data_IF_669913384634
#
_entry.id   IF_669913384634
#
_cell.length_a   1.000
_cell.length_b   1.000
_cell.length_c   1.000
_cell.angle_alpha   90.00
_cell.angle_beta   90.00
_cell.angle_gamma   90.00
#
_symmetry.space_group_name_H-M   'P 1'
#
loop_
_entity.id
_entity.type
_entity.pdbx_description
1 polymer ?
#
# COMPACT_ATOMS: atom_id res chain seq x y z
N UNK A 1 -19.53 5.76 -4.76
CA UNK A 1 -18.19 5.27 -3.39
C UNK A 1 -18.91 5.42 -2.16
N UNK A 2 -18.37 7.40 -1.69
CA UNK A 2 -18.18 8.13 -1.23
C UNK A 2 -19.23 7.69 -0.25
N UNK A 3 -21.22 7.47 -0.73
CA UNK A 3 -22.11 7.48 0.47
C UNK A 3 -22.17 6.30 0.63
N UNK A 4 -21.19 5.25 0.65
CA UNK A 4 -21.07 3.82 0.99
C UNK A 4 -21.05 4.01 2.70
N UNK A 5 -21.62 2.74 3.18
CA UNK A 5 -21.13 3.01 4.81
C UNK A 5 -20.00 2.09 5.39
N UNK A 6 -19.69 1.02 4.33
CA UNK A 6 -18.67 0.20 4.22
C UNK A 6 -17.74 0.76 4.08
N UNK A 7 -17.72 1.41 2.82
CA UNK A 7 -16.42 2.51 2.70
C UNK A 7 -15.57 3.36 3.65
N UNK A 8 -16.67 4.09 3.88
CA UNK A 8 -16.27 4.79 5.43
C UNK A 8 -15.73 4.28 6.35
N UNK A 9 -16.30 2.83 6.50
CA UNK A 9 -15.37 2.28 7.82
C UNK A 9 -14.38 1.66 7.74
N UNK A 10 -14.09 1.39 6.48
CA UNK A 10 -12.99 0.89 5.89
C UNK A 10 -11.54 1.99 6.48
N UNK A 11 -11.97 3.20 5.90
CA UNK A 11 -10.86 4.57 5.53
C UNK A 11 -10.56 4.27 6.82
N UNK A 12 -11.02 4.94 8.35
CA UNK A 12 -10.01 4.50 9.68
C UNK A 12 -9.22 3.39 9.92
N UNK A 13 -8.98 2.53 9.05
CA UNK A 13 -8.00 1.62 8.90
C UNK A 13 -7.12 1.75 8.04
N UNK A 14 -7.16 2.55 6.96
CA UNK A 14 -5.78 3.14 5.84
C UNK A 14 -5.67 4.41 5.95
N UNK A 15 -4.29 4.40 5.90
CA UNK A 15 -3.73 5.99 5.97
C UNK A 15 -3.94 6.39 4.32
N UNK A 16 -5.30 6.89 4.44
CA UNK A 16 -5.60 7.38 2.93
C UNK A 16 -6.15 8.26 3.43
N UNK A 17 -6.39 9.61 2.40
CA UNK A 17 -7.49 10.82 2.20
C UNK A 17 -8.19 10.96 1.31
N UNK A 18 -9.33 11.13 1.61
CA UNK A 18 -9.93 11.46 0.35
C UNK A 18 -10.38 13.10 0.25
N UNK A 19 -9.68 13.52 -1.02
CA UNK A 19 -9.13 14.29 -1.47
C UNK A 19 -10.14 14.96 -2.86
N UNK A 20 -10.81 15.80 -2.69
CA UNK A 20 -11.75 16.03 -4.63
C UNK A 20 -12.00 14.78 -5.02
N UNK A 21 -12.84 14.39 -4.44
CA UNK A 21 -13.84 12.95 -4.94
C UNK A 21 -12.92 11.73 -4.82
N UNK A 22 -11.54 11.91 -4.89
CA UNK A 22 -10.52 10.61 -4.87
C UNK A 22 -9.77 10.15 -3.82
N UNK A 23 -9.62 8.79 -3.53
CA UNK A 23 -8.21 8.29 -2.72
C UNK A 23 -7.46 8.46 -3.28
N UNK A 24 -6.53 9.29 -2.34
CA UNK A 24 -4.92 9.51 -2.48
C UNK A 24 -3.94 9.32 -0.89
N UNK A 25 -3.03 8.54 -1.38
CA UNK A 25 -1.84 8.75 0.01
C UNK A 25 -1.77 10.17 0.06
N UNK A 26 -1.23 10.39 1.17
CA UNK A 26 -0.19 11.23 1.80
C UNK A 26 0.85 11.80 0.88
N UNK A 27 1.42 12.91 0.20
CA UNK A 27 1.84 13.20 -0.14
C UNK A 27 3.64 12.59 -0.10
N UNK A 28 3.67 12.47 1.06
CA UNK A 28 5.26 12.11 1.13
C UNK A 28 5.49 10.79 1.56
N UNK A 29 4.26 9.88 1.45
CA UNK A 29 4.21 8.79 1.02
C UNK A 29 4.54 8.19 -0.01
N UNK A 30 3.50 8.79 -0.82
CA UNK A 30 3.37 8.78 -2.72
C UNK A 30 4.54 8.70 -3.01
N UNK A 31 5.79 10.47 -2.62
CA UNK A 31 6.55 10.41 -3.22
C UNK A 31 7.43 9.49 -2.84
N UNK A 32 7.81 9.02 -1.43
CA UNK A 32 8.77 7.84 -0.60
C UNK A 32 8.62 6.57 -1.80
N UNK A 33 7.20 6.15 -2.02
CA UNK A 33 7.31 4.97 -2.70
C UNK A 33 7.07 5.24 -4.11
N UNK A 34 7.05 6.04 -4.52
CA UNK A 34 7.36 6.42 -5.99
C UNK A 34 8.75 6.16 -6.14
N UNK A 35 9.89 6.70 -5.65
CA UNK A 35 11.16 6.53 -5.28
C UNK A 35 12.02 5.24 -5.17
N UNK A 36 10.93 4.56 -4.27
CA UNK A 36 10.94 2.92 -4.20
C UNK A 36 10.99 2.09 -5.29
N UNK A 37 9.95 2.76 -5.99
CA UNK A 37 9.19 1.73 -7.09
C UNK A 37 10.12 2.14 -8.23
N UNK A 38 10.87 3.08 -8.36
CA UNK A 38 12.00 3.16 -9.76
C UNK A 38 13.62 2.37 -9.66
N UNK A 39 13.64 1.54 -8.60
CA UNK A 39 14.48 0.80 -8.08
C UNK A 39 15.52 1.38 -7.04
N UNK A 40 16.54 0.25 -6.73
CA UNK A 40 18.07 0.06 -5.64
C UNK A 40 18.45 1.89 -5.98
N UNK A 41 18.91 1.84 -7.75
CA UNK A 41 19.66 3.01 -7.79
C UNK A 41 19.05 4.42 -7.35
N UNK A 42 18.17 4.69 -7.93
CA UNK A 42 16.97 5.73 -6.72
C UNK A 42 17.00 5.91 -5.37
N UNK A 43 16.55 4.71 -4.75
CA UNK A 43 16.10 4.77 -3.51
C UNK A 43 17.05 4.50 -2.47
N UNK A 44 18.31 4.22 -3.23
CA UNK A 44 19.02 3.48 -2.29
C UNK A 44 18.78 1.99 -1.27
N UNK A 45 17.36 1.63 -1.23
CA UNK A 45 16.77 0.63 -0.75
C UNK A 45 17.82 -0.63 -1.46
N UNK A 46 18.91 -1.28 -0.81
CA UNK A 46 19.66 -1.97 -1.48
C UNK A 46 19.89 -3.22 -0.28
N UNK A 47 19.68 -3.30 1.40
CA UNK A 47 19.87 -3.75 2.31
C UNK A 47 18.13 -3.89 3.23
N UNK A 48 18.39 -4.89 4.30
CA UNK A 48 17.25 -5.08 5.20
C UNK A 48 17.50 -3.79 6.13
N UNK A 49 18.60 -3.50 6.58
CA UNK A 49 18.53 -2.28 7.25
C UNK A 49 17.81 -0.89 6.66
N UNK A 50 18.37 -0.90 5.09
CA UNK A 50 17.70 0.43 4.29
C UNK A 50 16.36 0.36 4.14
N UNK A 51 15.86 -0.89 3.85
CA UNK A 51 14.41 -1.16 4.07
C UNK A 51 13.88 -0.97 5.10
N UNK A 52 14.15 -1.43 6.80
CA UNK A 52 13.73 -1.08 7.62
C UNK A 52 13.21 0.19 8.25
N UNK A 53 14.51 1.62 7.71
CA UNK A 53 14.89 2.77 7.98
C UNK A 53 13.73 3.92 6.93
N UNK A 54 13.31 3.03 5.77
CA UNK A 54 12.25 3.78 4.92
C UNK A 54 10.94 3.18 5.94
N UNK A 55 10.57 1.75 5.62
CA UNK A 55 9.25 1.56 6.46
C UNK A 55 9.20 2.23 7.45
N UNK A 56 9.96 2.48 8.86
CA UNK A 56 10.07 3.24 9.76
C UNK A 56 9.50 4.93 9.36
N UNK A 57 10.41 5.49 8.00
CA UNK A 57 10.16 6.84 8.11
C UNK A 57 8.80 7.06 7.60
N UNK A 58 8.13 5.58 6.79
CA UNK A 58 6.75 5.64 6.17
C UNK A 58 5.92 6.23 7.38
N UNK A 59 6.21 5.03 8.28
CA UNK A 59 5.25 4.95 9.41
C UNK A 59 4.82 6.23 10.13
N UNK A 60 6.26 6.68 10.62
CA UNK A 60 5.99 8.29 10.98
C UNK A 60 5.66 9.46 10.65
N UNK A 61 5.67 9.54 9.40
CA UNK A 61 4.79 10.16 8.23
C UNK A 61 3.63 9.96 8.22
N UNK A 62 2.57 8.88 8.51
CA UNK A 62 1.35 8.49 8.85
C UNK A 62 1.24 8.51 10.05
N UNK A 63 2.05 9.18 11.03
CA UNK A 63 1.88 9.17 12.65
C UNK A 63 1.39 7.95 13.07
N UNK A 64 1.55 6.67 12.02
CA UNK A 64 0.97 5.33 12.70
C UNK A 64 2.39 5.20 14.29
N UNK A 65 1.78 4.56 15.18
CA UNK A 65 2.57 4.56 16.21
C UNK A 65 3.35 3.58 16.00
N UNK A 66 4.81 3.96 16.20
CA UNK A 66 6.65 2.96 15.73
C UNK A 66 6.33 1.92 17.09
N UNK A 67 5.76 1.77 18.34
CA UNK A 67 5.71 1.09 18.77
C UNK A 67 5.21 -0.06 19.00
N UNK A 68 4.25 0.15 18.09
CA UNK A 68 2.92 -1.33 17.15
C UNK A 68 4.17 -2.31 16.52
N UNK A 69 5.41 -1.97 16.53
CA UNK A 69 6.50 -2.68 15.98
C UNK A 69 6.60 -3.60 16.88
N UNK A 70 7.18 -4.93 16.39
CA UNK A 70 8.05 -5.72 17.55
C UNK A 70 9.80 -5.67 17.92
N UNK A 71 9.73 -5.46 19.20
CA UNK A 71 11.00 -5.48 19.37
C UNK A 71 12.21 -5.72 18.51
N UNK A 72 13.29 -5.12 18.05
CA UNK A 72 14.12 -5.33 17.25
C UNK A 72 13.53 -5.83 16.07
N UNK A 73 12.43 -5.03 15.39
CA UNK A 73 11.53 -5.49 14.19
C UNK A 73 12.49 -5.59 12.79
N UNK A 74 13.66 -3.61 13.60
CA UNK A 74 14.38 -3.53 11.99
C UNK A 74 15.60 -4.39 12.25
N UNK A 75 16.05 -4.65 13.48
CA UNK A 75 17.38 -6.14 12.83
C UNK A 75 16.68 -7.31 12.08
N UNK A 76 15.41 -7.68 13.07
CA UNK A 76 14.80 -8.94 11.75
C UNK A 76 14.61 -8.47 10.36
N UNK A 77 15.09 -7.37 9.53
CA UNK A 77 15.10 -7.52 8.35
C UNK A 77 16.37 -7.21 8.23
N UNK A 78 17.58 -6.64 8.44
CA UNK A 78 18.68 -7.11 8.48
C UNK A 78 19.82 -8.07 8.71
N UNK A 79 19.08 -9.00 9.89
CA UNK A 79 18.97 -10.34 9.88
C UNK A 79 19.37 -11.04 8.60
N UNK A 80 18.01 -10.86 7.92
CA UNK A 80 17.30 -12.30 7.51
C UNK A 80 17.77 -11.54 5.99
N UNK A 81 17.70 -10.14 5.21
CA UNK A 81 18.35 -9.83 4.07
C UNK A 81 19.98 -9.63 3.67
N UNK A 82 20.41 -9.25 4.95
CA UNK A 82 21.69 -9.22 5.00
C UNK A 82 22.66 -10.01 5.36
N UNK A 83 22.12 -11.18 6.41
CA UNK A 83 23.23 -12.37 6.58
C UNK A 83 22.38 -13.75 6.78
N UNK A 84 20.79 -13.69 6.24
CA UNK A 84 20.78 -15.33 6.16
C UNK A 84 20.37 -16.18 4.75
N UNK A 85 19.67 -15.14 3.45
CA UNK A 85 19.65 -15.19 2.34
C UNK A 85 21.23 -14.77 1.38
N UNK A 86 21.08 -15.62 0.18
CA UNK A 86 22.58 -15.28 -0.44
C UNK A 86 22.19 -13.91 -0.83
N UNK A 87 23.59 -13.30 -1.25
CA UNK A 87 23.92 -11.96 -1.78
C UNK A 87 23.22 -11.87 -2.91
N UNK A 88 23.09 -13.00 -3.83
CA UNK A 88 22.51 -12.67 -4.96
C UNK A 88 20.54 -12.56 -5.00
N UNK A 89 20.29 -13.30 -4.18
CA UNK A 89 18.86 -13.78 -3.41
C UNK A 89 18.14 -12.36 -3.15
N UNK A 90 19.00 -11.76 -1.78
CA UNK A 90 19.46 -10.37 -1.59
C UNK A 90 18.73 -9.27 -2.62
N UNK A 91 20.10 -9.43 -3.48
CA UNK A 91 20.23 -8.02 -4.54
C UNK A 91 18.67 -8.41 -5.16
N UNK A 92 18.77 -9.57 -5.98
CA UNK A 92 17.61 -9.68 -6.84
C UNK A 92 16.18 -9.76 -5.90
N UNK A 93 15.85 -9.16 -4.71
CA UNK A 93 14.77 -8.92 -3.78
C UNK A 93 14.42 -7.42 -3.71
N UNK A 94 16.00 -6.92 -3.68
CA UNK A 94 15.90 -5.56 -3.85
C UNK A 94 16.02 -4.66 -5.02
N UNK A 95 15.97 -5.44 -6.16
CA UNK A 95 16.12 -4.94 -7.47
C UNK A 95 15.01 -5.33 -8.69
N UNK A 96 14.46 -6.37 -7.96
CA UNK A 96 13.06 -6.42 -8.81
C UNK A 96 11.60 -6.42 -7.41
N UNK A 97 11.25 -6.85 -6.65
CA UNK A 97 10.47 -7.40 -5.59
C UNK A 97 10.05 -6.18 -4.74
N UNK A 98 10.82 -5.26 -4.21
CA UNK A 98 10.43 -4.11 -3.31
C UNK A 98 9.85 -2.50 -4.27
N UNK A 99 10.75 -2.88 -5.65
CA UNK A 99 9.95 -2.21 -6.46
C UNK A 99 8.44 -2.41 -7.06
N UNK A 100 8.71 -3.66 -7.38
CA UNK A 100 7.28 -4.19 -7.73
C UNK A 100 6.03 -3.59 -6.66
N UNK A 101 6.54 -4.07 -5.38
CA UNK A 101 5.83 -3.83 -4.29
C UNK A 101 4.98 -2.52 -4.06
N UNK A 102 6.15 -1.74 -3.96
CA UNK A 102 5.96 -0.11 -3.94
C UNK A 102 5.20 0.38 -5.07
N UNK A 103 5.21 -0.20 -6.68
CA UNK A 103 3.99 0.19 -7.33
C UNK A 103 3.08 -0.32 -7.46
N UNK A 104 2.33 -1.15 -7.14
CA UNK A 104 1.67 -2.11 -6.46
C UNK A 104 0.36 -0.98 -5.45
N UNK A 105 1.42 -0.60 -4.55
CA UNK A 105 0.75 0.04 -2.84
C UNK A 105 0.66 1.35 -3.75
N UNK A 106 1.23 2.08 -4.60
CA UNK A 106 1.26 3.24 -5.12
C UNK A 106 -0.56 3.05 -6.01
N UNK A 107 -0.94 2.04 -6.44
CA UNK A 107 -2.26 1.65 -7.09
C UNK A 107 -3.28 1.67 -6.01
N UNK A 108 -2.84 1.19 -5.15
CA UNK A 108 -4.04 0.69 -4.03
C UNK A 108 -5.29 2.02 -3.60
N UNK A 109 -5.05 3.26 -4.00
CA UNK A 109 -6.20 4.26 -3.19
C UNK A 109 -6.82 4.03 -4.79
N UNK A 110 -6.47 4.13 -6.53
CA UNK A 110 -7.54 3.34 -7.36
C UNK A 110 -7.94 2.48 -7.96
N UNK A 111 -7.06 1.07 -6.71
CA UNK A 111 -7.71 -0.63 -7.09
C UNK A 111 -8.86 -0.51 -6.48
N UNK A 112 -9.25 0.96 -5.10
CA UNK A 112 -9.65 0.57 -4.01
C UNK A 112 -11.24 0.99 -4.70
N UNK A 113 -11.24 2.32 -4.89
CA UNK A 113 -12.28 3.04 -5.90
C UNK A 113 -12.82 2.25 -7.12
N UNK A 114 -11.83 2.04 -7.65
CA UNK A 114 -12.56 0.94 -8.72
C UNK A 114 -13.27 -0.33 -8.14
N UNK A 115 -12.53 -0.67 -6.59
CA UNK A 115 -13.35 -2.19 -6.27
C UNK A 115 -15.39 -1.28 -5.77
N UNK A 116 -14.95 -0.09 -4.99
CA UNK A 116 -16.25 0.36 -4.54
C UNK A 116 -16.99 0.84 -5.54
N UNK A 117 -16.85 1.44 -6.94
CA UNK A 117 -17.70 2.05 -7.61
C UNK A 117 -18.22 0.38 -8.48
N UNK A 118 -17.54 -0.17 -8.42
CA UNK A 118 -17.93 -1.85 -9.30
C UNK A 118 -18.44 -2.80 -8.11
N UNK A 119 -18.59 -2.18 -6.97
CA UNK A 119 -19.43 -3.44 -5.69
C UNK A 119 -20.61 -3.77 -6.01
N UNK A 120 -21.33 -2.70 -6.19
CA UNK A 120 -23.05 -2.55 -6.84
C UNK A 120 -23.24 -3.29 -7.62
N UNK A 121 -22.36 -3.73 -9.04
CA UNK A 121 -23.06 -4.47 -9.83
C UNK A 121 -23.07 -5.87 -9.88
N UNK A 122 -22.64 -6.09 -8.34
CA UNK A 122 -21.98 -8.09 -8.52
C UNK A 122 -23.32 -8.21 -7.33
N UNK A 123 -24.19 -7.46 -6.98
CA UNK A 123 -25.84 -7.64 -5.89
C UNK A 123 -26.93 -7.45 -7.48
N UNK A 124 -26.97 -6.78 -7.86
CA UNK A 124 -27.94 -7.01 -9.32
C UNK A 124 -28.04 -8.59 -10.14
N UNK A 125 -27.75 -9.34 -9.60
CA UNK A 125 -28.01 -10.40 -10.25
C UNK A 125 -29.17 -10.95 -10.27
N UNK A 126 -29.86 -10.33 -9.65
CA UNK A 126 -31.43 -10.26 -9.81
C UNK A 126 -32.28 -9.75 -10.50
N UNK A 127 -32.12 -9.42 -12.28
CA UNK A 127 -32.89 -8.23 -12.69
C UNK A 127 -34.68 -8.44 -12.55
N UNK A 128 -34.80 -7.98 -11.51
CA UNK A 128 -36.05 -7.46 -11.71
C UNK A 128 -36.46 -6.73 -12.73
N UNK A 129 -36.89 -8.01 -13.23
CA UNK A 129 -37.87 -6.79 -14.66
C UNK A 129 -38.89 -6.08 -14.34
N UNK A 130 -38.79 -4.69 -14.24
CA UNK A 130 -39.91 -4.00 -13.88
C UNK A 130 -40.97 -3.90 -14.42
N UNK A 131 -41.95 -4.67 -14.28
CA UNK A 131 -42.97 -4.97 -15.09
C UNK A 131 -43.80 -3.67 -15.09
N UNK A 132 -44.22 -2.62 -15.52
CA UNK A 132 -45.15 -1.84 -15.51
C UNK A 132 -46.37 -1.82 -15.80
N UNK A 133 -47.44 -1.09 -15.57
CA UNK A 133 -48.66 -1.40 -15.46
C UNK A 133 -50.01 -1.28 -16.12
N UNK A 134 -50.79 -1.91 -16.20
CA UNK A 134 -52.07 -1.95 -17.22
C UNK A 134 -53.18 -1.57 -16.40
#
# INVERSE_FOLDING_TARGET
>A
MEKREDFRSMLQYLPLVFQSSSLVWPPSLEQELQTMSTGPSESMVISGEALALRITSMRRSLSLNVSYLAPYASQGYALFFDEKISREESAKFFGEVVPALCGLVIQMPSLLEMHYQKADYVLDGVTVKAEKPD
#
